data_IF_268587024087
#
_entry.id   IF_268587024087
#
_cell.length_a   1.000
_cell.length_b   1.000
_cell.length_c   1.000
_cell.angle_alpha   90.00
_cell.angle_beta   90.00
_cell.angle_gamma   90.00
#
_symmetry.space_group_name_H-M   'P 1'
#
loop_
_entity.id
_entity.type
_entity.pdbx_description
1 polymer ?
#
# COMPACT_ATOMS: atom_id res chain seq x y z
N UNK A 1 -5.22 22.76 7.20
CA UNK A 1 -4.94 21.46 6.90
C UNK A 1 -4.47 21.87 5.03
N UNK A 2 -3.85 20.55 4.67
CA UNK A 2 -3.22 19.84 3.44
C UNK A 2 -4.51 20.35 1.94
N UNK A 3 -5.71 20.00 2.30
CA UNK A 3 -6.71 19.46 1.52
C UNK A 3 -6.74 21.20 1.08
N UNK A 4 -7.08 21.95 2.52
CA UNK A 4 -7.64 23.60 2.48
C UNK A 4 -6.26 24.66 1.62
N UNK A 5 -5.15 24.03 1.62
CA UNK A 5 -4.08 24.55 0.79
C UNK A 5 -4.19 24.15 -0.79
N UNK A 6 -4.97 23.65 -0.97
CA UNK A 6 -5.43 23.37 -2.75
C UNK A 6 -4.52 22.12 -3.24
N UNK A 7 -3.83 21.57 -2.55
CA UNK A 7 -3.23 20.10 -2.71
C UNK A 7 -3.77 18.97 -2.42
N UNK A 8 -4.06 17.94 -3.48
CA UNK A 8 -4.34 16.29 -3.40
C UNK A 8 -4.06 15.82 -2.21
N UNK A 9 -4.70 14.49 -1.70
CA UNK A 9 -3.82 14.06 -0.85
C UNK A 9 -3.63 12.73 -1.23
N UNK A 10 -2.58 11.91 -1.10
CA UNK A 10 -1.90 10.46 -1.17
C UNK A 10 -1.62 9.64 -0.51
N UNK A 11 -2.82 8.79 -0.14
CA UNK A 11 -2.07 7.93 0.93
C UNK A 11 -1.33 6.89 -0.47
N UNK A 12 0.11 6.37 0.50
CA UNK A 12 0.64 5.12 -0.20
C UNK A 12 0.91 3.82 0.85
N UNK A 13 0.23 2.81 0.47
CA UNK A 13 -0.02 1.50 1.13
C UNK A 13 1.04 0.76 0.59
N UNK A 14 2.34 0.12 1.11
CA UNK A 14 3.25 -0.15 0.68
C UNK A 14 3.52 -1.41 1.76
N UNK A 15 4.34 -2.42 1.08
CA UNK A 15 4.72 -3.93 2.44
C UNK A 15 5.57 -3.12 3.25
N UNK A 16 5.73 -3.34 4.37
CA UNK A 16 6.39 -3.35 5.60
C UNK A 16 7.15 -4.00 6.34
N UNK A 17 5.89 -4.99 6.84
CA UNK A 17 6.89 -5.88 7.95
C UNK A 17 6.38 -7.63 6.85
N UNK A 18 5.59 -7.63 6.04
CA UNK A 18 4.69 -8.78 5.31
C UNK A 18 6.15 -9.71 4.86
N UNK A 19 6.74 -9.19 4.63
CA UNK A 19 8.55 -9.83 4.35
C UNK A 19 9.32 -10.32 5.32
N UNK A 20 9.76 -11.67 5.71
CA UNK A 20 10.30 -11.55 6.88
C UNK A 20 11.62 -11.47 7.02
N UNK A 21 12.26 -10.80 8.00
CA UNK A 21 13.15 -10.20 7.65
C UNK A 21 13.68 -9.09 6.75
N UNK A 22 12.86 -8.60 6.49
CA UNK A 22 12.85 -7.50 5.25
C UNK A 22 12.39 -5.87 5.54
N UNK A 23 12.34 -5.75 6.85
CA UNK A 23 11.20 -4.60 7.33
C UNK A 23 12.05 -3.29 6.94
N UNK A 24 13.31 -3.44 7.46
CA UNK A 24 14.04 -2.26 7.15
C UNK A 24 14.63 -1.91 5.68
N UNK A 25 14.34 -2.77 4.83
CA UNK A 25 14.66 -3.39 3.35
C UNK A 25 13.21 -2.02 3.10
N UNK A 26 12.38 -2.61 3.54
CA UNK A 26 10.78 -2.57 2.75
C UNK A 26 10.49 -0.94 3.01
N UNK A 27 11.37 -0.38 4.68
CA UNK A 27 10.92 1.53 4.99
C UNK A 27 11.92 1.49 3.65
N UNK A 28 13.01 1.31 3.43
CA UNK A 28 13.70 1.73 2.34
C UNK A 28 13.40 1.95 1.05
N UNK A 29 12.90 0.51 0.73
CA UNK A 29 12.06 1.14 -0.81
C UNK A 29 11.30 2.17 -0.52
N UNK A 30 10.12 1.58 0.30
CA UNK A 30 9.20 2.77 0.23
C UNK A 30 9.50 4.43 0.09
N UNK A 31 10.71 4.25 1.38
CA UNK A 31 11.13 6.20 1.35
C UNK A 31 11.24 6.15 0.25
N UNK A 32 12.53 5.45 -0.48
CA UNK A 32 12.96 5.81 -2.11
C UNK A 32 12.26 6.27 -2.99
N UNK A 33 10.98 5.29 -2.97
CA UNK A 33 9.90 5.56 -3.79
C UNK A 33 9.16 6.89 -3.72
N UNK A 34 9.01 7.33 -2.38
CA UNK A 34 7.99 8.22 -2.20
C UNK A 34 8.75 9.51 -2.24
N UNK A 35 10.35 9.26 -1.82
CA UNK A 35 10.78 10.70 -2.12
C UNK A 35 11.06 11.38 -3.65
N UNK A 36 10.76 9.72 -4.51
CA UNK A 36 11.16 10.47 -5.81
C UNK A 36 9.72 11.13 -6.32
N UNK A 37 8.72 10.54 -5.57
CA UNK A 37 7.73 11.44 -6.05
C UNK A 37 6.99 12.45 -5.37
N UNK A 38 7.71 12.65 -4.40
CA UNK A 38 7.73 13.94 -3.91
C UNK A 38 8.44 15.11 -4.73
N UNK A 39 9.61 14.44 -5.46
CA UNK A 39 10.49 15.76 -6.19
C UNK A 39 9.55 15.78 -7.79
N UNK A 40 8.60 14.56 -8.15
CA UNK A 40 7.90 15.25 -9.34
C UNK A 40 6.66 15.73 -9.59
N UNK A 41 6.10 15.38 -8.27
CA UNK A 41 4.46 15.89 -7.84
C UNK A 41 4.38 16.85 -6.79
N UNK A 42 4.95 18.33 -6.74
CA UNK A 42 4.65 19.15 -6.12
C UNK A 42 3.41 19.32 -5.42
N UNK A 43 2.36 19.13 -6.34
CA UNK A 43 0.85 19.76 -5.93
C UNK A 43 0.05 18.45 -5.65
N UNK A 44 0.93 17.65 -4.13
CA UNK A 44 0.61 15.96 -4.06
C UNK A 44 1.06 16.25 -2.82
N UNK A 45 0.58 16.25 -1.49
CA UNK A 45 1.11 15.69 -0.25
C UNK A 45 0.90 14.20 -0.20
N UNK A 46 2.17 13.19 0.27
CA UNK A 46 2.05 12.10 0.34
C UNK A 46 2.31 11.95 1.54
N UNK A 47 1.17 10.85 1.81
CA UNK A 47 1.17 10.15 3.22
C UNK A 47 2.09 8.82 2.94
N UNK A 48 3.21 8.74 3.64
CA UNK A 48 3.99 7.30 3.72
C UNK A 48 3.83 6.50 4.89
N UNK A 49 3.44 5.55 5.49
CA UNK A 49 3.43 5.20 6.68
C UNK A 49 4.19 4.59 7.16
N UNK A 50 5.46 4.18 6.28
CA UNK A 50 7.11 3.86 6.38
C UNK A 50 7.50 4.86 7.38
N UNK A 51 7.42 6.16 6.86
CA UNK A 51 7.99 6.83 7.91
C UNK A 51 7.91 7.32 9.33
N UNK A 52 6.76 6.78 9.74
CA UNK A 52 6.13 7.09 11.16
C UNK A 52 6.80 5.39 11.83
N UNK A 53 7.19 4.22 10.93
CA UNK A 53 7.29 2.95 11.64
C UNK A 53 8.36 2.97 12.59
N UNK A 54 8.25 2.16 13.97
CA UNK A 54 9.47 2.47 15.16
C UNK A 54 9.49 1.01 15.64
N UNK A 55 10.86 0.30 15.19
CA UNK A 55 11.14 -0.94 16.29
C UNK A 55 10.40 -1.12 17.21
N UNK A 56 9.33 -2.34 17.39
CA UNK A 56 8.73 -2.90 18.29
C UNK A 56 7.44 -2.17 18.26
N UNK A 57 7.14 -1.40 17.51
CA UNK A 57 5.64 -1.07 17.18
C UNK A 57 4.72 -2.39 16.86
N UNK A 58 3.37 -2.52 17.03
CA UNK A 58 2.70 -3.52 16.71
C UNK A 58 1.98 -3.10 15.35
N UNK A 59 2.11 -4.27 14.91
CA UNK A 59 1.63 -3.68 13.15
C UNK A 59 0.08 -3.23 13.20
N UNK A 60 -0.83 -4.74 14.23
CA UNK A 60 -2.32 -4.07 14.32
C UNK A 60 -2.23 -2.54 15.11
N UNK A 61 -1.45 -1.80 16.00
CA UNK A 61 -1.41 -0.28 16.39
C UNK A 61 -1.31 0.38 15.20
N UNK A 62 -0.19 0.22 14.31
CA UNK A 62 -0.10 0.76 13.62
C UNK A 62 -1.11 1.27 12.58
N UNK A 63 -1.76 -0.18 12.35
CA UNK A 63 -3.10 -0.21 11.41
C UNK A 63 -3.90 0.70 11.76
N UNK A 64 -4.56 0.34 12.94
CA UNK A 64 -5.77 0.95 14.02
C UNK A 64 -5.39 2.73 13.72
N UNK A 65 -4.01 3.16 14.42
CA UNK A 65 -3.80 4.61 13.72
C UNK A 65 -4.16 5.20 12.49
N UNK A 66 -3.65 4.82 11.23
CA UNK A 66 -3.99 4.85 10.20
C UNK A 66 -5.26 4.66 9.28
N UNK A 67 -5.86 4.05 9.78
CA UNK A 67 -7.37 3.81 9.74
C UNK A 67 -8.35 5.07 10.27
N UNK A 68 -8.10 5.88 11.35
CA UNK A 68 -8.56 6.81 11.46
C UNK A 68 -8.48 7.98 10.31
N UNK A 69 -7.38 7.74 9.78
CA UNK A 69 -6.99 8.83 8.74
C UNK A 69 -7.91 8.34 7.60
N UNK A 70 -7.63 7.02 7.02
CA UNK A 70 -7.89 6.67 6.04
C UNK A 70 -9.37 7.03 5.99
N UNK A 71 -10.75 6.67 6.89
CA UNK A 71 -11.77 7.08 7.05
C UNK A 71 -12.08 8.71 6.72
N UNK A 72 -11.19 9.41 7.01
CA UNK A 72 -11.43 10.79 7.37
C UNK A 72 -11.87 11.33 5.96
N UNK A 73 -12.23 11.08 5.16
CA UNK A 73 -12.30 11.56 3.65
C UNK A 73 -11.42 12.50 3.34
N UNK A 74 -9.93 12.35 3.83
CA UNK A 74 -9.00 13.59 3.22
C UNK A 74 -8.28 12.79 2.16
N UNK A 75 -8.17 11.53 2.23
CA UNK A 75 -7.27 11.38 0.89
C UNK A 75 -7.96 11.12 0.11
N UNK A 76 -7.53 12.01 -1.62
CA UNK A 76 -7.98 12.13 -3.09
C UNK A 76 -7.37 11.04 -3.80
N UNK A 77 -6.07 10.55 -3.53
CA UNK A 77 -5.53 8.96 -4.33
C UNK A 77 -4.86 8.09 -3.27
N UNK A 78 -5.39 7.05 -3.52
CA UNK A 78 -4.56 5.70 -2.78
C UNK A 78 -4.08 5.21 -3.68
N UNK A 79 -2.58 5.37 -3.45
CA UNK A 79 -1.81 4.55 -4.43
C UNK A 79 -1.87 3.51 -3.28
N UNK A 80 -1.39 1.74 -4.15
CA UNK A 80 -0.84 0.84 -3.73
C UNK A 80 0.17 0.25 -4.20
N UNK A 81 1.68 -0.08 -3.55
CA UNK A 81 2.55 -0.21 -3.94
C UNK A 81 2.79 -1.25 -5.36
N UNK A 82 3.10 -1.40 -6.53
CA UNK A 82 2.88 -2.01 -7.37
C UNK A 82 4.08 -2.57 -7.60
N UNK A 83 4.42 -3.74 -8.00
CA UNK A 83 5.61 -4.10 -8.87
C UNK A 83 6.77 -3.42 -10.02
N UNK A 84 6.33 -2.39 -10.23
CA UNK A 84 6.73 -1.04 -10.95
C UNK A 84 7.81 -0.70 -9.84
N UNK A 85 6.70 -0.27 -8.87
CA UNK A 85 7.29 0.57 -7.99
C UNK A 85 8.45 0.09 -7.18
N UNK A 86 8.03 -1.40 -7.04
CA UNK A 86 9.76 -1.32 -6.14
C UNK A 86 10.86 -1.82 -7.07
N UNK A 87 10.41 -2.23 -8.04
CA UNK A 87 11.44 -1.93 -8.89
C UNK A 87 12.60 -0.90 -9.24
N UNK A 88 11.65 -0.04 -9.38
CA UNK A 88 12.14 1.83 -9.57
C UNK A 88 12.70 2.14 -8.36
N UNK A 89 12.54 1.91 -7.01
CA UNK A 89 13.03 1.95 -5.84
C UNK A 89 14.29 1.41 -5.65
N UNK A 90 14.65 -0.26 -6.50
CA UNK A 90 15.27 -0.76 -6.11
C UNK A 90 16.64 -0.07 -7.64
N UNK A 91 16.28 -0.08 -8.36
CA UNK A 91 16.84 1.05 -9.39
C UNK A 91 17.30 2.27 -8.87
N UNK A 92 16.50 3.27 -8.31
CA UNK A 92 17.04 4.57 -7.72
C UNK A 92 18.12 4.09 -7.00
N UNK A 93 17.86 3.36 -5.92
CA UNK A 93 19.45 2.70 -4.80
C UNK A 93 20.66 2.11 -5.89
N UNK A 94 20.58 1.83 -7.05
CA UNK A 94 21.58 1.53 -7.57
C UNK A 94 21.90 0.15 -7.36
N UNK A 95 20.70 -0.81 -6.83
CA UNK A 95 20.95 -2.48 -7.13
C UNK A 95 19.62 -2.83 -7.44
N UNK A 96 19.64 -4.17 -7.67
CA UNK A 96 18.92 -4.81 -8.75
C UNK A 96 18.13 -5.39 -7.32
N UNK A 97 17.19 -6.00 -7.88
CA UNK A 97 15.70 -6.63 -7.29
C UNK A 97 16.40 -8.09 -6.70
N UNK A 98 16.39 -7.73 -5.42
CA UNK A 98 16.92 -9.09 -4.30
C UNK A 98 15.62 -10.11 -5.00
N UNK A 99 15.99 -11.20 -5.00
CA UNK A 99 15.13 -12.93 -5.31
C UNK A 99 14.07 -12.98 -4.28
N UNK A 100 14.03 -12.28 -3.08
CA UNK A 100 12.77 -12.24 -2.16
C UNK A 100 11.81 -11.08 -2.52
N UNK A 101 11.92 -10.04 -3.30
CA UNK A 101 11.60 -9.01 -3.64
C UNK A 101 11.07 -9.12 -4.84
N UNK A 102 11.24 -9.94 -5.85
CA UNK A 102 11.02 -10.33 -7.17
C UNK A 102 9.68 -10.60 -7.15
N UNK A 103 8.91 -9.83 -7.69
CA UNK A 103 7.47 -10.16 -8.49
C UNK A 103 6.18 -9.65 -7.13
N UNK A 104 7.16 -9.27 -6.12
CA UNK A 104 5.95 -8.56 -4.86
C UNK A 104 5.38 -7.39 -5.51
N UNK A 105 4.58 -7.09 -4.70
CA UNK A 105 3.98 -5.61 -4.72
C UNK A 105 2.82 -6.02 -3.38
N UNK A 106 1.49 -4.91 -3.30
CA UNK A 106 1.04 -4.54 -1.97
C UNK A 106 0.47 -5.72 -2.12
N UNK A 107 -0.31 -6.73 -2.81
CA UNK A 107 -0.71 -7.34 -2.73
C UNK A 107 -0.31 -8.94 -2.06
N UNK A 108 1.20 -8.66 -1.64
CA UNK A 108 1.50 -9.75 -0.77
C UNK A 108 1.21 -9.55 0.72
N UNK A 109 0.93 -8.08 0.88
CA UNK A 109 0.86 -7.68 2.04
C UNK A 109 -0.28 -7.43 2.96
N UNK A 110 -0.80 -8.27 3.78
CA UNK A 110 -2.28 -8.73 4.77
C UNK A 110 -2.74 -6.96 5.13
N UNK A 111 -1.87 -6.36 5.34
CA UNK A 111 -2.30 -5.07 5.92
C UNK A 111 -2.39 -4.09 4.40
N UNK A 112 -1.82 -4.25 3.86
CA UNK A 112 -2.53 -3.93 2.43
C UNK A 112 -3.81 -3.87 1.61
N UNK A 113 -4.26 -5.44 2.05
CA UNK A 113 -4.69 -5.70 1.64
C UNK A 113 -6.03 -5.31 2.27
N UNK A 114 -6.30 -5.43 3.80
CA UNK A 114 -7.00 -5.22 4.43
C UNK A 114 -7.29 -3.23 4.48
N UNK A 115 -6.24 -2.60 3.85
CA UNK A 115 -6.45 -1.25 3.19
C UNK A 115 -6.98 -0.97 1.94
N UNK A 116 -7.02 -1.96 1.37
CA UNK A 116 -7.78 -1.84 -0.12
C UNK A 116 -9.81 -2.11 0.35
N UNK A 117 -9.77 -3.32 1.48
CA UNK A 117 -11.22 -2.78 1.42
C UNK A 117 -11.82 -1.78 2.15
N UNK A 118 -10.43 -0.88 2.47
CA UNK A 118 -10.96 0.51 3.27
C UNK A 118 -11.08 1.29 2.34
N UNK A 119 -10.40 1.26 0.91
CA UNK A 119 -10.60 2.25 0.24
C UNK A 119 -11.83 2.56 -0.66
N UNK A 120 -11.99 0.77 -0.96
CA UNK A 120 -13.01 0.73 -1.94
C UNK A 120 -14.50 0.57 -1.07
N UNK A 121 -14.34 0.97 0.44
CA UNK A 121 -15.58 1.00 1.30
C UNK A 121 -15.52 2.26 1.38
N UNK A 122 -14.75 3.62 1.22
CA UNK A 122 -14.60 4.66 1.19
C UNK A 122 -15.05 5.14 -0.09
N UNK A 123 -14.86 4.54 -1.40
CA UNK A 123 -14.88 5.10 -2.54
C UNK A 123 -16.40 5.08 -2.53
N UNK A 124 -17.36 3.96 -1.85
CA UNK A 124 -19.00 4.39 -2.19
C UNK A 124 -19.49 5.80 -1.98
N UNK A 125 -19.01 6.11 -0.88
CA UNK A 125 -18.85 7.59 -0.25
C UNK A 125 -18.70 8.36 -1.13
N UNK A 126 -17.34 8.44 -1.31
CA UNK A 126 -16.73 9.37 -1.70
C UNK A 126 -16.33 9.08 -3.62
N UNK A 127 -17.25 8.76 -4.33
CA UNK A 127 -16.72 8.57 -5.36
C UNK A 127 -15.57 8.89 -6.52
N UNK A 128 -14.97 9.88 -5.92
CA UNK A 128 -14.13 10.93 -6.99
C UNK A 128 -12.74 10.01 -5.76
N UNK A 129 -12.62 9.43 -5.39
CA UNK A 129 -11.66 8.69 -4.57
C UNK A 129 -10.70 8.00 -5.79
N UNK A 130 -9.41 8.01 -6.44
CA UNK A 130 -8.79 7.50 -7.31
C UNK A 130 -8.24 6.32 -6.63
N UNK A 131 -8.32 4.96 -6.62
CA UNK A 131 -7.17 4.21 -6.38
C UNK A 131 -6.15 3.42 -7.54
N UNK A 132 -5.15 3.46 -7.20
CA UNK A 132 -3.98 3.20 -8.01
C UNK A 132 -3.18 2.01 -7.88
N UNK A 133 -2.50 1.25 -8.62
CA UNK A 133 -1.68 0.51 -8.53
C UNK A 133 -2.72 -0.89 -8.69
N UNK A 134 -1.88 -2.39 -8.24
CA UNK A 134 -2.70 -3.38 -8.47
C UNK A 134 -4.42 -3.54 -8.01
N UNK A 135 -5.06 -3.89 -9.17
CA UNK A 135 -6.55 -3.88 -9.00
C UNK A 135 -7.05 -4.65 -7.62
N UNK A 136 -8.61 -4.54 -6.69
CA UNK A 136 -9.04 -5.16 -6.57
C UNK A 136 -8.73 -6.77 -6.46
N UNK A 137 -8.89 -7.25 -7.41
CA UNK A 137 -9.65 -8.51 -7.77
C UNK A 137 -8.10 -9.17 -7.60
N UNK A 138 -7.05 -8.67 -7.56
CA UNK A 138 -5.55 -9.27 -7.15
C UNK A 138 -5.36 -9.45 -5.95
N UNK A 139 -5.93 -8.32 -5.20
CA UNK A 139 -5.65 -8.41 -3.64
C UNK A 139 -6.59 -9.91 -3.34
N UNK A 140 -7.77 -9.68 -3.46
CA UNK A 140 -9.11 -10.61 -3.09
C UNK A 140 -8.84 -12.09 -3.66
N UNK A 141 -7.46 -12.22 -4.75
CA UNK A 141 -7.76 -13.83 -5.47
C UNK A 141 -7.01 -14.43 -4.94
N UNK A 142 -5.88 -14.22 -3.98
CA UNK A 142 -4.83 -14.64 -2.91
C UNK A 142 -5.07 -15.49 -2.11
N UNK A 143 -6.70 -15.50 -2.41
CA UNK A 143 -7.28 -16.36 -0.79
C UNK A 143 -7.26 -15.63 0.37
N UNK A 144 -6.82 -15.59 -0.01
CA UNK A 144 -7.24 -15.69 1.00
C UNK A 144 -8.37 -14.73 1.63
N UNK A 145 -8.47 -14.61 1.47
CA UNK A 145 -9.23 -14.54 2.25
C UNK A 145 -8.90 -14.39 3.46
N UNK A 146 -9.54 -14.52 3.65
CA UNK A 146 -9.56 -14.68 4.90
C UNK A 146 -8.34 -14.16 5.55
N UNK A 147 -7.70 -14.24 5.06
CA UNK A 147 -7.31 -14.22 5.40
C UNK A 147 -6.74 -13.60 4.93
N UNK A 148 -6.91 -13.81 5.31
CA UNK A 148 -6.29 -13.67 4.31
C UNK A 148 -6.73 -14.09 4.00
N UNK A 149 -7.32 -14.64 3.41
CA UNK A 149 -7.77 -15.25 2.17
C UNK A 149 -9.29 -15.75 2.00
N UNK A 150 -9.67 -15.28 1.21
CA UNK A 150 -10.90 -14.87 0.67
C UNK A 150 -11.30 -15.72 -0.01
N UNK A 151 -11.61 -16.14 -0.82
CA UNK A 151 -12.02 -17.24 -1.82
C UNK A 151 -12.42 -16.58 -2.59
N UNK A 152 -12.42 -16.69 -3.40
CA UNK A 152 -12.71 -16.88 -4.47
C UNK A 152 -13.18 -17.66 -4.82
N UNK A 153 -13.94 -17.85 -4.42
CA UNK A 153 -13.99 -18.36 -4.72
C UNK A 153 -14.67 -19.03 -5.83
N UNK A 154 -14.60 -18.25 -6.44
CA UNK A 154 -14.69 -19.05 -7.74
C UNK A 154 -13.18 -18.93 -8.19
N UNK A 155 -13.04 -18.97 -7.79
CA UNK A 155 -12.28 -19.16 -7.35
C UNK A 155 -11.56 -19.50 -6.96
N UNK A 156 -12.33 -20.13 -6.99
CA UNK A 156 -12.14 -20.71 -6.06
C UNK A 156 -11.39 -21.07 -6.19
N UNK A 157 -11.43 -21.65 -6.07
CA UNK A 157 -10.73 -22.20 -5.96
C UNK A 157 -10.34 -22.14 -6.52
N UNK A 158 -10.16 -22.36 -6.68
CA UNK A 158 -9.79 -22.29 -5.98
C UNK A 158 -9.06 -22.33 -6.60
N UNK A 159 -9.29 -22.80 -6.29
CA UNK A 159 -8.56 -22.26 -6.31
C UNK A 159 -8.24 -22.16 -5.79
N UNK A 160 -8.15 -22.33 -6.40
CA UNK A 160 -8.16 -22.21 -6.24
C UNK A 160 -7.30 -22.35 -6.08
N UNK A 161 -7.40 -22.41 -6.13
CA UNK A 161 -7.20 -22.20 -6.29
C UNK A 161 -7.01 -22.67 -6.33
#
# INVERSE_FOLDING_TARGET
MTKDSGKAVMFYSCIIGSIPGQTATAIKVADTFVRSLRERLDQVFIINPAEYFEPGMDGDDLMFMWEQVQRSGLINIWRFQSMEDIEASFGLMGLKVPPVWSGKDATFSTGCTKEMRIALDMQRSHPELQIVGPGPEKFFRRGDYGVGKFFDATISNANQE
#
